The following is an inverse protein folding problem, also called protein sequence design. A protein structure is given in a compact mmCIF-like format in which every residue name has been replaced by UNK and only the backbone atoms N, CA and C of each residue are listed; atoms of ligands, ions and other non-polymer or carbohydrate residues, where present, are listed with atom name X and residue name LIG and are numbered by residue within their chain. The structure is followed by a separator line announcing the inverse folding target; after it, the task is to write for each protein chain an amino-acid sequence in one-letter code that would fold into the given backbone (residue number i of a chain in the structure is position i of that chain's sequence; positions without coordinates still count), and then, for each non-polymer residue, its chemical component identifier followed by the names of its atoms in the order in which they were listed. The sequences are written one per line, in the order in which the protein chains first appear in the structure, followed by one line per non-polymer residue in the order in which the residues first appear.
data_IF_793874710018
#
_entry.id   IF_793874710018
#
_cell.length_a   1.000
_cell.length_b   1.000
_cell.length_c   1.000
_cell.angle_alpha   90.00
_cell.angle_beta   90.00
_cell.angle_gamma   90.00
#
_symmetry.space_group_name_H-M   'P 1'
#
loop_
_entity.id
_entity.type
_entity.pdbx_description
1 polymer ?
#
# COMPACT_ATOMS: atom_id res chain seq x y z
N UNK A 1 -14.43 -35.76 -29.48
CA UNK A 1 -13.88 -35.56 -28.10
C UNK A 1 -13.53 -33.68 -28.39
N UNK A 2 -14.17 -32.36 -27.83
CA UNK A 2 -14.49 -31.62 -28.01
C UNK A 2 -13.14 -30.79 -27.29
N UNK A 3 -12.59 -29.69 -27.67
CA UNK A 3 -11.54 -29.26 -26.79
C UNK A 3 -12.12 -28.35 -25.82
N UNK A 4 -11.98 -28.33 -24.56
CA UNK A 4 -12.22 -27.13 -23.62
C UNK A 4 -12.32 -26.26 -24.01
N UNK A 5 -13.28 -25.72 -23.64
CA UNK A 5 -13.80 -23.38 -24.33
C UNK A 5 -12.51 -22.80 -23.35
N UNK A 6 -11.62 -22.59 -24.16
CA UNK A 6 -10.81 -21.35 -23.34
C UNK A 6 -11.70 -20.30 -22.34
N UNK A 7 -11.49 -20.06 -21.33
CA UNK A 7 -12.20 -19.28 -20.51
C UNK A 7 -12.19 -17.76 -21.22
N UNK A 8 -13.20 -17.10 -21.73
CA UNK A 8 -12.93 -15.64 -21.97
C UNK A 8 -12.26 -15.04 -20.82
N UNK A 9 -11.50 -14.17 -21.14
CA UNK A 9 -10.83 -13.50 -20.45
C UNK A 9 -11.71 -12.10 -19.90
N UNK A 10 -11.83 -12.12 -18.55
CA UNK A 10 -11.85 -11.16 -17.66
C UNK A 10 -12.50 -9.85 -17.92
N UNK A 11 -13.56 -9.26 -18.43
CA UNK A 11 -13.30 -8.00 -19.19
C UNK A 11 -13.69 -6.97 -18.02
N UNK A 12 -12.87 -7.16 -16.63
CA UNK A 12 -13.52 -5.90 -15.46
C UNK A 12 -12.24 -5.21 -15.25
N UNK A 13 -12.24 -4.07 -14.92
CA UNK A 13 -11.13 -3.01 -14.40
C UNK A 13 -10.12 -3.69 -13.90
N UNK A 14 -10.24 -4.50 -12.15
CA UNK A 14 -10.02 -4.87 -11.98
C UNK A 14 -8.85 -5.72 -12.46
N UNK A 15 -9.40 -7.00 -13.16
CA UNK A 15 -8.92 -7.94 -13.97
C UNK A 15 -7.41 -7.27 -15.43
N UNK A 16 -7.76 -6.18 -15.67
CA UNK A 16 -7.24 -4.91 -16.43
C UNK A 16 -5.83 -4.82 -15.71
N UNK A 17 -6.01 -3.82 -14.39
CA UNK A 17 -5.31 -3.77 -13.30
C UNK A 17 -4.23 -4.88 -13.01
N UNK A 18 -4.68 -6.21 -13.05
CA UNK A 18 -3.90 -7.14 -12.38
C UNK A 18 -3.14 -7.90 -13.55
N UNK A 19 -3.64 -7.44 -14.71
CA UNK A 19 -2.58 -8.09 -15.89
C UNK A 19 -2.07 -7.09 -16.77
N UNK A 20 -2.79 -6.67 -17.75
CA UNK A 20 -1.81 -5.69 -18.49
C UNK A 20 -1.36 -4.26 -18.02
N UNK A 21 -2.36 -3.57 -17.09
CA UNK A 21 -1.46 -2.05 -16.51
C UNK A 21 -1.39 -2.78 -15.47
N UNK A 22 -1.10 -3.79 -14.58
CA UNK A 22 -0.36 -4.11 -13.28
C UNK A 22 0.83 -3.51 -13.18
N UNK A 23 2.09 -3.03 -13.99
CA UNK A 23 3.44 -2.66 -13.80
C UNK A 23 2.74 -1.31 -13.56
N UNK A 24 1.99 -0.48 -14.72
CA UNK A 24 1.31 0.99 -14.62
C UNK A 24 1.13 1.37 -13.21
N UNK A 25 -0.17 0.69 -12.61
CA UNK A 25 -0.65 0.42 -11.71
C UNK A 25 -0.19 0.43 -9.84
N UNK A 26 1.37 -0.51 -10.54
CA UNK A 26 1.97 -0.60 -9.35
C UNK A 26 2.57 1.25 -9.19
N UNK A 27 3.59 1.22 -10.35
CA UNK A 27 4.34 2.36 -10.51
C UNK A 27 3.56 3.91 -9.69
N UNK A 28 1.95 4.01 -10.28
CA UNK A 28 1.25 5.02 -9.52
C UNK A 28 1.33 4.32 -7.77
N UNK A 29 1.11 3.51 -7.60
CA UNK A 29 0.87 3.13 -5.94
C UNK A 29 2.45 3.24 -5.46
N UNK A 30 3.06 3.20 -6.06
CA UNK A 30 4.80 3.52 -5.63
C UNK A 30 4.89 5.39 -5.08
N UNK A 31 4.08 5.88 -6.30
CA UNK A 31 4.35 7.32 -6.21
C UNK A 31 3.61 7.59 -4.50
N UNK A 32 2.82 6.93 -4.67
CA UNK A 32 1.31 7.40 -3.08
C UNK A 32 2.51 6.94 -1.94
N UNK A 33 2.81 5.73 -1.95
CA UNK A 33 3.76 5.22 -0.66
C UNK A 33 5.00 6.04 -0.73
N UNK A 34 5.46 6.68 -2.00
CA UNK A 34 6.80 7.73 -1.25
C UNK A 34 5.99 8.92 -1.23
N UNK A 35 5.32 9.61 -1.20
CA UNK A 35 4.48 10.78 -0.77
C UNK A 35 4.24 10.79 0.77
N UNK A 36 3.55 9.26 1.24
CA UNK A 36 3.27 8.99 2.62
C UNK A 36 4.73 9.06 3.17
N UNK A 37 5.47 8.24 2.85
CA UNK A 37 6.96 8.11 3.38
C UNK A 37 7.23 9.69 3.47
N UNK A 38 7.46 10.24 2.61
CA UNK A 38 7.82 12.00 3.24
C UNK A 38 7.49 12.59 4.03
N UNK A 39 5.72 12.66 3.92
CA UNK A 39 5.26 12.92 5.01
C UNK A 39 5.93 13.17 6.41
N UNK A 40 5.92 11.75 6.64
CA UNK A 40 6.97 10.90 8.20
C UNK A 40 8.13 11.16 8.14
N UNK A 41 9.00 11.15 7.09
CA UNK A 41 10.19 11.79 7.35
C UNK A 41 10.49 13.13 7.29
N UNK A 42 10.00 13.47 6.95
CA UNK A 42 10.22 15.12 7.28
C UNK A 42 9.75 15.48 8.52
N UNK A 43 8.19 15.00 8.78
CA UNK A 43 7.95 15.28 10.29
C UNK A 43 9.25 14.09 11.36
N UNK A 44 9.73 13.37 11.08
CA UNK A 44 11.56 12.88 12.05
C UNK A 44 11.96 13.91 11.95
N UNK A 45 12.16 14.03 10.82
CA UNK A 45 13.63 15.23 10.62
C UNK A 45 13.17 16.44 11.29
N UNK A 46 11.98 16.76 10.88
CA UNK A 46 11.80 18.27 12.28
C UNK A 46 11.74 17.81 13.16
N UNK A 47 10.96 17.05 13.82
CA UNK A 47 11.58 16.93 15.17
C UNK A 47 12.95 16.84 15.80
N UNK A 48 13.52 15.39 15.13
CA UNK A 48 14.89 15.15 15.88
C UNK A 48 16.24 15.77 15.06
N UNK A 49 15.88 16.64 14.13
CA UNK A 49 17.60 17.55 13.33
C UNK A 49 17.16 18.61 13.87
N UNK A 50 15.66 19.17 13.34
CA UNK A 50 15.35 20.37 13.38
C UNK A 50 15.13 21.19 15.04
N UNK A 51 14.83 19.90 15.83
CA UNK A 51 14.38 20.10 17.24
C UNK A 51 13.02 20.83 17.36
N UNK A 52 12.39 20.60 16.32
CA UNK A 52 11.03 21.39 16.56
C UNK A 52 9.96 20.56 17.39
N UNK A 53 9.27 21.57 18.21
CA UNK A 53 8.32 21.06 19.52
C UNK A 53 7.25 19.86 18.58
N UNK A 54 6.65 18.51 18.61
CA UNK A 54 6.45 18.09 17.49
C UNK A 54 4.16 18.40 17.31
N UNK A 55 3.64 20.00 17.87
CA UNK A 55 2.85 20.02 17.09
C UNK A 55 3.02 21.02 16.13
N UNK A 56 4.42 21.06 16.30
CA UNK A 56 5.50 22.56 14.53
C UNK A 56 5.97 21.71 13.89
N UNK A 57 5.90 20.09 13.96
CA UNK A 57 6.48 19.26 13.06
C UNK A 57 5.36 18.14 12.15
N UNK A 58 4.68 19.11 11.27
CA UNK A 58 3.48 19.07 10.56
C UNK A 58 4.09 18.22 9.09
N UNK A 59 5.21 17.22 9.06
CA UNK A 59 5.62 16.88 7.44
C UNK A 59 5.49 18.20 6.28
N UNK A 60 5.39 17.35 5.14
CA UNK A 60 5.74 18.39 3.98
C UNK A 60 3.89 19.05 3.72
N UNK A 61 2.71 18.24 3.65
CA UNK A 61 1.73 18.47 3.41
C UNK A 61 1.09 19.26 4.45
N UNK A 62 1.39 18.75 5.80
CA UNK A 62 0.68 20.10 7.25
C UNK A 62 1.40 20.76 7.24
N UNK A 63 2.62 21.15 6.55
CA UNK A 63 3.35 22.79 6.52
C UNK A 63 2.08 23.64 6.10
N UNK A 64 1.90 23.61 4.70
CA UNK A 64 0.79 24.29 3.94
C UNK A 64 -0.97 24.25 4.42
N UNK A 65 -0.88 22.66 5.10
CA UNK A 65 -2.20 22.66 5.38
C UNK A 65 -2.30 22.10 6.30
N UNK A 66 -2.33 22.66 7.32
CA UNK A 66 -1.54 22.28 8.90
C UNK A 66 -3.52 21.66 9.68
N UNK A 67 -4.72 21.90 9.17
CA UNK A 67 -5.77 21.64 9.26
C UNK A 67 -5.65 19.89 8.78
N UNK A 68 -5.56 19.31 7.56
CA UNK A 68 -5.29 18.34 7.59
C UNK A 68 -4.88 17.13 8.43
N UNK A 69 -3.63 17.57 9.26
CA UNK A 69 -3.39 16.76 10.03
C UNK A 69 -3.44 17.06 11.28
N UNK A 70 -4.15 17.96 12.20
CA UNK A 70 -5.16 18.04 13.28
C UNK A 70 -6.32 17.46 13.32
N UNK A 71 -7.35 17.55 12.15
CA UNK A 71 -8.32 16.60 11.64
C UNK A 71 -8.24 15.26 11.68
N UNK A 72 -7.28 14.55 11.50
CA UNK A 72 -6.74 13.09 11.33
C UNK A 72 -6.57 12.68 9.99
N UNK A 73 -7.66 13.84 9.15
CA UNK A 73 -8.13 13.39 7.61
C UNK A 73 -6.80 13.13 6.38
N UNK A 74 -5.64 13.59 6.65
CA UNK A 74 -4.31 13.49 6.01
C UNK A 74 -4.48 11.82 6.38
N UNK A 75 -3.69 11.72 7.45
CA UNK A 75 -3.60 10.03 7.75
C UNK A 75 -4.18 9.22 7.60
N UNK A 76 -5.85 9.35 7.87
CA UNK A 76 -6.93 8.73 7.94
C UNK A 76 -7.10 8.15 5.95
N UNK A 77 -6.91 9.69 5.10
CA UNK A 77 -6.64 9.41 3.58
C UNK A 77 -5.99 8.19 3.02
N UNK A 78 -4.55 8.55 3.54
CA UNK A 78 -3.54 8.00 3.11
C UNK A 78 -3.73 6.46 3.29
N UNK A 79 -4.45 5.92 4.79
CA UNK A 79 -4.10 4.81 5.00
C UNK A 79 -5.87 3.93 4.19
N UNK A 80 -6.45 4.69 3.59
CA UNK A 80 -7.64 4.29 2.97
C UNK A 80 -7.05 3.89 1.50
N UNK A 81 -6.42 4.92 0.62
CA UNK A 81 -5.88 4.98 -0.42
C UNK A 81 -5.21 3.53 -0.40
N UNK A 82 -3.76 3.53 0.36
CA UNK A 82 -3.16 2.50 0.80
C UNK A 82 -3.93 0.92 0.86
N UNK A 83 -4.89 0.98 1.72
CA UNK A 83 -5.69 -0.36 1.94
C UNK A 83 -6.58 -0.82 0.10
N UNK A 84 -7.35 0.57 -0.31
CA UNK A 84 -7.31 0.61 -1.29
C UNK A 84 -6.47 -0.46 -2.62
N UNK A 85 -5.54 0.55 -2.60
CA UNK A 85 -4.77 -0.52 -3.53
C UNK A 85 -3.73 -1.61 -3.40
N UNK A 86 -3.43 -2.09 -2.34
CA UNK A 86 -3.05 -3.47 -1.61
C UNK A 86 -4.06 -4.05 -2.20
N UNK A 87 -5.31 -3.86 -1.50
CA UNK A 87 -6.51 -5.02 -2.16
C UNK A 87 -6.81 -5.20 -3.63
N UNK A 88 -7.02 -3.66 -4.53
CA UNK A 88 -7.00 -4.09 -5.82
C UNK A 88 -5.95 -4.45 -6.51
N UNK A 89 -4.90 -4.47 -5.86
CA UNK A 89 -3.60 -5.11 -6.67
C UNK A 89 -3.19 -6.31 -6.25
N UNK A 90 -4.07 -7.49 -5.17
CA UNK A 90 -3.51 -8.38 -4.28
C UNK A 90 -3.54 -9.40 -5.92
N UNK A 91 -4.76 -9.51 -6.85
CA UNK A 91 -4.92 -9.98 -8.23
C UNK A 91 -3.34 -10.43 -8.88
N UNK A 92 -2.66 -9.49 -9.42
CA UNK A 92 -1.60 -9.68 -10.10
C UNK A 92 -0.06 -10.17 -9.52
N UNK A 93 0.01 -10.37 -7.84
CA UNK A 93 0.97 -11.66 -7.25
C UNK A 93 0.39 -12.87 -7.05
N UNK A 94 1.30 -13.74 -7.44
CA UNK A 94 1.27 -15.07 -7.04
C UNK A 94 2.59 -15.31 -6.35
N UNK A 95 2.14 -16.59 -6.15
CA UNK A 95 3.23 -17.73 -5.47
C UNK A 95 4.06 -17.05 -4.26
N UNK A 96 4.82 -17.13 -3.88
CA UNK A 96 5.66 -15.95 -2.84
C UNK A 96 5.48 -14.72 -2.58
N UNK A 97 5.32 -14.10 -3.76
CA UNK A 97 5.31 -12.67 -4.08
C UNK A 97 3.64 -12.12 -3.20
N UNK A 98 2.82 -13.38 -3.60
CA UNK A 98 1.41 -13.12 -3.16
C UNK A 98 1.38 -13.24 -1.31
N UNK A 99 1.80 -14.12 -0.60
CA UNK A 99 2.14 -14.31 0.57
C UNK A 99 2.37 -12.66 1.23
N UNK A 100 3.62 -12.46 0.75
CA UNK A 100 4.44 -11.12 1.57
C UNK A 100 3.27 -9.72 1.35
N UNK A 101 2.27 -9.77 0.03
CA UNK A 101 1.68 -8.86 -0.06
C UNK A 101 0.84 -8.82 0.57
N UNK A 102 -0.19 -10.13 0.97
CA UNK A 102 -1.10 -10.36 2.16
C UNK A 102 -0.56 -9.83 3.68
N UNK A 103 0.66 -10.03 3.58
CA UNK A 103 1.26 -9.55 4.83
C UNK A 103 1.19 -8.30 4.67
N UNK A 104 1.48 -7.50 4.10
CA UNK A 104 1.35 -6.08 3.62
C UNK A 104 -0.12 -5.76 4.05
N UNK A 105 -0.70 -6.57 3.30
CA UNK A 105 -2.14 -5.53 3.12
C UNK A 105 -2.87 -6.25 4.75
N UNK A 106 -2.14 -7.25 4.89
CA UNK A 106 -3.16 -7.42 6.76
C UNK A 106 -2.70 -6.46 7.98
N UNK A 107 -0.98 -6.35 7.87
CA UNK A 107 -0.57 -5.13 8.51
C UNK A 107 -1.09 -3.83 8.28
N UNK A 108 -1.18 -3.49 7.16
CA UNK A 108 -2.36 -1.94 6.48
C UNK A 108 -3.67 -2.09 7.40
N UNK A 109 -3.87 -3.33 7.11
CA UNK A 109 -5.51 -3.29 7.57
C UNK A 109 -5.62 -2.66 8.93
N UNK A 110 -4.72 -3.24 9.63
CA UNK A 110 -4.55 -2.94 10.83
C UNK A 110 -4.17 -1.67 11.60
N UNK A 111 -3.37 -1.36 11.21
CA UNK A 111 -2.78 0.33 11.19
C UNK A 111 -4.19 1.45 10.90
N UNK A 112 -4.84 1.38 9.55
CA UNK A 112 -5.76 1.69 9.12
C UNK A 112 -6.65 1.51 10.48
N UNK A 113 -7.41 0.22 10.89
CA UNK A 113 -8.62 0.40 12.42
C UNK A 113 -7.71 1.22 13.69
N UNK A 114 -6.35 1.15 13.60
CA UNK A 114 -5.80 2.36 14.43
C UNK A 114 -5.99 3.86 14.13
N UNK A 115 -6.06 4.49 12.71
CA UNK A 115 -6.45 5.54 12.44
C UNK A 115 -7.82 6.02 12.50
N UNK A 116 -9.22 4.78 11.63
CA UNK A 116 -10.14 5.25 12.31
C UNK A 116 -10.79 5.45 13.62
N UNK A 117 -9.91 4.63 14.91
CA UNK A 117 -9.97 4.86 15.90
C UNK A 117 -10.25 6.75 16.56
N UNK A 118 -8.70 6.52 16.24
CA UNK A 118 -8.21 8.71 15.97
C UNK A 118 -9.05 9.38 15.51
N UNK A 119 -9.67 9.44 14.11
CA UNK A 119 -10.64 10.05 13.31
C UNK A 119 -12.18 9.74 14.14
N UNK A 120 -12.69 8.69 14.70
CA UNK A 120 -13.91 8.45 15.18
C UNK A 120 -13.81 9.85 16.13
N UNK A 121 -12.41 9.37 17.21
CA UNK A 121 -12.69 10.31 18.78
C UNK A 121 -12.80 11.72 18.23
N UNK A 122 -11.77 11.99 17.23
CA UNK A 122 -11.71 14.15 16.75
C UNK A 122 -12.94 14.27 16.59
N UNK A 123 -14.30 13.22 15.29
CA UNK A 123 -15.35 13.85 14.86
C UNK A 123 -16.45 13.42 15.96
N UNK A 124 -16.48 12.63 17.01
CA UNK A 124 -17.52 12.57 18.26
C UNK A 124 -17.09 13.04 19.11
N UNK A 125 -15.87 13.89 19.24
CA UNK A 125 -15.65 14.71 20.71
C UNK A 125 -15.46 13.57 21.71
N UNK A 126 -15.31 12.33 21.69
CA UNK A 126 -14.87 11.24 22.68
C UNK A 126 -14.02 11.12 22.39
N UNK A 127 -12.90 11.04 24.02
CA UNK A 127 -11.37 10.36 23.77
C UNK A 127 -11.64 9.35 24.64
N UNK A 128 -11.33 8.20 23.97
CA UNK A 128 -11.31 6.52 24.40
C UNK A 128 -10.04 6.84 25.74
N UNK A 129 -10.15 5.47 26.14
CA UNK A 129 -8.45 4.98 27.11
C UNK A 129 -8.21 6.25 27.98
N UNK A 130 -9.54 6.99 28.83
CA UNK A 130 -9.34 7.93 29.46
C UNK A 130 -8.15 9.19 29.17
N UNK A 131 -7.80 9.04 27.88
CA UNK A 131 -6.75 10.25 27.17
C UNK A 131 -7.43 11.55 27.08
N UNK A 132 -6.82 12.87 27.21
CA UNK A 132 -7.12 13.69 26.88
C UNK A 132 -6.99 13.90 25.97
N UNK A 133 -6.59 13.51 24.82
CA UNK A 133 -5.90 13.62 23.91
C UNK A 133 -6.43 12.11 22.68
N UNK A 134 -6.72 12.28 21.39
CA UNK A 134 -7.41 10.75 20.50
C UNK A 134 -5.77 10.36 20.66
N UNK A 135 -6.20 8.87 21.17
CA UNK A 135 -5.43 7.84 21.45
C UNK A 135 -5.43 6.70 20.47
N UNK A 136 -4.85 5.58 19.72
CA UNK A 136 -4.85 4.52 19.97
C UNK A 136 -4.87 3.53 20.56
N UNK A 137 -4.57 2.50 20.03
CA UNK A 137 -4.23 0.99 21.12
C UNK A 137 -2.68 1.37 21.73
N UNK A 138 -1.90 1.11 20.47
CA UNK A 138 -1.03 0.73 20.46
C UNK A 138 0.23 2.34 20.85
N UNK A 139 -0.59 3.40 20.79
CA UNK A 139 -0.42 5.11 21.15
C UNK A 139 -0.51 4.54 22.71
N UNK A 140 -0.57 3.68 23.51
CA UNK A 140 -0.87 3.75 24.92
C UNK A 140 0.07 3.42 25.55
N UNK A 141 1.48 3.20 24.67
CA UNK A 141 2.67 2.86 24.85
C UNK A 141 3.83 3.34 23.98
N UNK A 142 3.25 3.75 22.97
CA UNK A 142 4.45 4.03 22.26
C UNK A 142 3.72 5.69 21.85
N UNK A 143 4.92 6.60 21.42
CA UNK A 143 4.19 7.72 21.13
C UNK A 143 4.34 7.86 19.58
N UNK A 144 2.77 8.79 19.38
CA UNK A 144 2.58 8.52 18.21
C UNK A 144 3.88 9.03 16.93
N UNK A 145 4.67 9.34 16.93
CA UNK A 145 5.54 9.47 15.58
C UNK A 145 6.04 8.49 14.93
N UNK A 146 7.14 8.02 16.38
CA UNK A 146 7.61 6.61 16.69
C UNK A 146 6.63 5.78 15.91
N UNK A 147 5.70 5.76 16.83
CA UNK A 147 3.90 4.06 16.10
C UNK A 147 4.02 4.36 14.65
N UNK A 148 4.10 5.77 14.20
CA UNK A 148 3.75 5.94 12.46
C UNK A 148 4.66 5.46 11.55
N UNK A 149 6.08 6.02 12.38
CA UNK A 149 7.28 5.57 11.27
C UNK A 149 7.31 3.87 11.57
N UNK A 150 7.27 3.19 12.68
CA UNK A 150 7.26 1.84 12.68
C UNK A 150 6.18 0.93 11.98
N UNK A 151 5.25 1.89 12.48
CA UNK A 151 3.74 0.72 10.83
C UNK A 151 4.09 1.12 9.55
N UNK A 152 4.93 2.05 9.32
CA UNK A 152 4.84 2.86 8.19
C UNK A 152 6.40 1.42 7.81
N UNK A 153 7.55 0.67 8.58
CA UNK A 153 8.01 0.47 8.35
C UNK A 153 7.76 -1.13 7.97
N UNK A 154 6.99 -1.42 9.15
CA UNK A 154 6.47 -3.12 9.04
C UNK A 154 5.10 -3.10 7.90
N UNK A 155 4.48 -2.48 7.54
CA UNK A 155 4.01 -2.03 6.15
C UNK A 155 5.02 -2.61 5.03
N UNK A 156 5.52 -1.01 5.02
CA UNK A 156 6.55 -1.23 3.68
C UNK A 156 7.55 -2.18 3.38
N UNK A 157 8.25 -2.76 4.36
CA UNK A 157 8.94 -3.88 4.09
C UNK A 157 8.82 -5.53 3.34
N UNK A 158 7.41 -5.74 3.71
CA UNK A 158 6.86 -6.88 3.30
C UNK A 158 6.33 -6.51 1.85
N UNK A 159 5.89 -5.58 1.86
CA UNK A 159 5.88 -4.57 0.41
C UNK A 159 6.96 -5.01 -0.72
N UNK A 160 8.26 -4.43 -0.53
CA UNK A 160 9.25 -4.38 -1.13
C UNK A 160 9.98 -5.81 -1.14
N UNK A 161 9.47 -6.80 -0.11
CA UNK A 161 9.79 -8.09 -0.31
C UNK A 161 8.85 -8.94 -1.16
N UNK A 162 7.77 -8.15 -1.10
CA UNK A 162 6.88 -8.91 -2.44
C UNK A 162 7.11 -8.35 -3.79
N UNK A 163 7.26 -7.25 -3.33
CA UNK A 163 7.85 -6.79 -5.05
C UNK A 163 9.27 -7.39 -5.76
N UNK A 164 10.37 -7.25 -4.86
CA UNK A 164 11.47 -8.01 -5.26
C UNK A 164 11.15 -9.63 -5.58
N UNK A 165 10.39 -10.25 -4.74
CA UNK A 165 9.94 -11.52 -4.90
C UNK A 165 8.61 -11.25 -6.44
N UNK A 166 8.34 -10.53 -7.06
CA UNK A 166 7.57 -10.40 -8.08
C UNK A 166 8.27 -10.20 -9.23
N UNK A 167 9.30 -9.66 -9.34
CA UNK A 167 10.13 -9.00 -10.19
C UNK A 167 11.49 -10.13 -10.47
N UNK A 168 11.36 -11.14 -9.61
CA UNK A 168 11.97 -12.30 -9.41
C UNK A 168 11.60 -13.62 -9.61
N UNK A 169 10.52 -14.19 -10.30
CA UNK A 169 9.46 -15.15 -9.87
C UNK A 169 10.37 -16.72 -10.26
N UNK A 170 10.02 -17.37 -9.44
CA UNK A 170 10.73 -18.70 -10.50
C UNK A 170 9.85 -19.52 -11.49
N UNK A 171 10.14 -20.15 -12.11
CA UNK A 171 9.71 -21.16 -13.41
C UNK A 171 7.94 -20.98 -13.11
N UNK A 172 7.74 -21.61 -12.38
CA UNK A 172 6.48 -22.03 -11.96
C UNK A 172 5.03 -20.70 -11.67
N UNK A 173 5.95 -20.01 -10.75
CA UNK A 173 5.23 -18.46 -10.40
C UNK A 173 5.05 -17.67 -11.58
N UNK A 174 6.03 -17.45 -12.79
CA UNK A 174 6.02 -17.28 -14.08
C UNK A 174 5.26 -17.26 -15.21
N UNK A 175 4.61 -18.49 -14.87
CA UNK A 175 3.52 -19.15 -15.42
C UNK A 175 2.21 -19.40 -15.04
N UNK A 176 2.40 -18.73 -14.22
CA UNK A 176 1.45 -18.07 -13.64
C UNK A 176 0.92 -16.19 -13.58
N UNK A 177 1.89 -15.99 -13.80
CA UNK A 177 1.85 -14.47 -14.06
C UNK A 177 1.44 -14.33 -15.26
N UNK A 178 0.06 -13.49 -15.05
CA UNK A 178 -0.36 -13.01 -16.54
C UNK A 178 -0.11 -11.09 -17.07
N UNK A 179 0.55 -10.88 -16.21
CA UNK A 179 1.18 -9.47 -16.22
C UNK A 179 2.14 -9.37 -16.91
N UNK A 180 2.89 -7.99 -17.55
CA UNK A 180 4.05 -7.73 -18.24
C UNK A 180 5.09 -7.62 -17.31
N UNK A 181 4.82 -7.39 -15.74
CA UNK A 181 6.05 -6.83 -14.93
C UNK A 181 7.65 -7.07 -15.57
N UNK A 182 7.62 -8.65 -15.56
CA UNK A 182 9.17 -9.28 -15.70
C UNK A 182 9.68 -9.25 -17.88
N UNK A 183 8.64 -8.34 -18.11
CA UNK A 183 9.43 -8.14 -19.36
C UNK A 183 9.02 -9.00 -20.20
N UNK A 184 8.92 -10.20 -19.83
CA UNK A 184 7.90 -11.63 -20.86
C UNK A 184 6.51 -10.67 -21.36
N UNK A 185 7.02 -10.38 -22.60
CA UNK A 185 5.71 -10.46 -22.98
C UNK A 185 5.03 -12.14 -23.27
N UNK A 186 3.71 -12.02 -23.06
CA UNK A 186 2.88 -12.80 -23.41
C UNK A 186 2.85 -13.04 -24.67
N UNK A 187 3.66 -14.58 -25.34
CA UNK A 187 4.28 -14.52 -25.96
C UNK A 187 2.91 -13.97 -27.45
N UNK A 188 3.57 -13.42 -28.50
CA UNK A 188 2.85 -12.91 -29.88
C UNK A 188 2.86 -14.44 -30.01
N UNK A 189 1.31 -14.94 -30.40
CA UNK A 189 1.37 -16.59 -31.19
C UNK A 189 2.28 -15.97 -32.35
N UNK A 190 3.64 -16.41 -32.07
CA UNK A 190 4.53 -17.08 -33.20
C UNK A 190 3.16 -17.18 -34.34
N UNK A 191 3.66 -16.47 -35.76
CA UNK A 191 3.47 -16.36 -37.32
C UNK A 191 3.99 -17.93 -37.64
N UNK A 192 3.53 -19.14 -37.01
CA UNK A 192 4.13 -20.45 -37.41
C UNK A 192 3.30 -21.18 -37.98
N UNK A 193 2.18 -20.45 -38.72
CA UNK A 193 1.16 -21.50 -39.66
C UNK A 193 0.62 -20.41 -40.75
N UNK A 194 1.36 -20.38 -42.33
CA UNK A 194 1.03 -21.53 -43.17
C UNK A 194 2.34 -21.21 -44.13
N UNK A 195 3.47 -22.15 -43.99
CA UNK A 195 4.27 -22.25 -45.01
C UNK A 195 4.46 -23.74 -45.23
N UNK A 196 3.29 -24.49 -46.04
CA UNK A 196 3.74 -25.67 -46.42
C UNK A 196 2.40 -25.95 -47.23
#
# INVERSE_FOLDING_TARGET
MTPPLAAAPSRGLLARLNGAHHRAALNGFLVIVLAHWAEHLVQAYQIWVLGQPRPQARGVLGQFFPWLVSSEWLHYGYAIVMLVFLFALRGGFVGRARTWWMVALALQFWHHIEHLLLLWQVQSGTMFFGQKVPASILQLVLPRVELHLFYNSVVFIPMVVAMYLHLRPNRREQELMSCSCTGHRAGNPSLAAHAA
#
